data_IF_535595004173
#
_entry.id   IF_535595004173
#
_cell.length_a   1.000
_cell.length_b   1.000
_cell.length_c   1.000
_cell.angle_alpha   90.00
_cell.angle_beta   90.00
_cell.angle_gamma   90.00
#
_symmetry.space_group_name_H-M   'P 1'
#
loop_
_entity.id
_entity.type
_entity.pdbx_description
1 polymer ?
#
# COMPACT_ATOMS: atom_id res chain seq x y z
N UNK A 1 2.85 5.31 11.17
CA UNK A 1 3.27 4.89 12.65
C UNK A 1 3.11 3.44 12.94
N UNK A 2 4.77 3.21 13.04
CA UNK A 2 5.28 1.70 13.89
C UNK A 2 5.07 1.79 15.26
N UNK A 3 4.08 0.87 15.79
CA UNK A 3 3.87 0.73 17.07
C UNK A 3 4.80 -0.36 17.30
N UNK A 4 5.90 -0.34 17.86
CA UNK A 4 7.07 -1.04 18.95
C UNK A 4 6.76 -1.01 20.19
N UNK A 5 6.01 -2.71 20.18
CA UNK A 5 5.52 -2.62 21.91
C UNK A 5 6.24 -3.74 22.70
N UNK A 6 7.28 -3.76 23.50
CA UNK A 6 8.67 -4.21 23.69
C UNK A 6 8.09 -4.55 25.45
N UNK A 7 8.09 -5.57 26.15
CA UNK A 7 8.48 -5.54 27.91
C UNK A 7 9.58 -5.07 28.07
N UNK A 8 9.67 -4.57 28.87
CA UNK A 8 11.24 -3.76 29.28
C UNK A 8 12.27 -4.68 30.03
N UNK A 9 13.52 -5.04 29.34
CA UNK A 9 14.67 -4.96 30.44
C UNK A 9 15.67 -4.07 30.07
N UNK A 10 16.03 -3.65 31.34
CA UNK A 10 16.19 -2.42 32.56
C UNK A 10 17.52 -2.06 31.82
N UNK A 11 18.45 -2.61 30.44
CA UNK A 11 19.27 -2.43 29.50
C UNK A 11 19.27 -2.27 28.45
N UNK A 12 18.09 -1.49 27.91
CA UNK A 12 17.39 -1.06 26.37
C UNK A 12 16.92 0.41 26.95
N UNK A 13 16.82 1.17 27.86
CA UNK A 13 16.29 2.58 28.04
C UNK A 13 17.10 3.23 27.34
N UNK A 14 18.35 3.51 26.80
CA UNK A 14 19.27 4.71 25.98
C UNK A 14 18.53 4.76 24.71
N UNK A 15 18.86 3.66 24.45
CA UNK A 15 18.30 3.47 22.97
C UNK A 15 16.59 3.74 22.49
N UNK A 16 15.83 3.19 23.36
CA UNK A 16 14.27 3.55 23.28
C UNK A 16 14.18 5.10 22.91
N UNK A 17 15.06 6.20 24.01
CA UNK A 17 14.76 7.18 24.73
C UNK A 17 15.04 8.47 23.40
N UNK A 18 15.96 7.34 22.82
CA UNK A 18 16.89 8.03 21.29
C UNK A 18 16.05 8.01 20.18
N UNK A 19 15.47 6.66 20.22
CA UNK A 19 14.55 6.47 18.83
C UNK A 19 13.06 7.19 19.45
N UNK A 20 12.54 7.87 20.68
CA UNK A 20 11.26 8.64 20.39
C UNK A 20 12.18 9.62 20.53
N UNK A 21 13.12 10.45 20.43
CA UNK A 21 13.37 11.59 20.62
C UNK A 21 13.40 12.25 19.12
N UNK A 22 14.14 11.00 18.42
CA UNK A 22 14.23 11.26 16.48
C UNK A 22 12.94 11.21 16.17
N UNK A 23 12.05 10.13 16.90
CA UNK A 23 10.73 9.80 16.07
C UNK A 23 9.62 10.78 16.23
N UNK A 24 9.81 11.80 16.94
CA UNK A 24 9.25 13.19 16.69
C UNK A 24 9.39 13.71 15.76
N UNK A 25 10.26 13.55 15.09
CA UNK A 25 10.30 14.01 13.53
C UNK A 25 10.12 13.40 12.50
N UNK A 26 9.50 12.47 12.24
CA UNK A 26 9.30 11.20 11.30
C UNK A 26 7.76 11.16 11.78
N UNK A 27 6.93 11.17 12.92
CA UNK A 27 5.37 11.13 13.29
C UNK A 27 5.83 9.77 13.78
N UNK A 28 7.10 8.94 14.49
CA UNK A 28 6.98 7.72 14.88
C UNK A 28 6.61 7.97 16.16
N UNK A 29 5.61 7.21 17.20
CA UNK A 29 5.24 6.90 18.17
C UNK A 29 5.40 5.91 19.24
N UNK A 30 5.95 5.83 20.46
CA UNK A 30 6.47 4.62 20.83
C UNK A 30 5.55 4.28 22.48
N UNK A 31 4.95 3.21 22.04
CA UNK A 31 3.74 2.48 23.28
C UNK A 31 4.52 1.83 23.94
N UNK A 32 4.68 2.16 25.23
CA UNK A 32 5.89 0.98 25.89
C UNK A 32 4.80 0.53 27.12
N UNK A 33 4.76 -0.72 27.60
CA UNK A 33 4.10 -1.03 28.71
C UNK A 33 4.94 -1.00 30.05
N UNK A 34 4.58 -0.49 30.88
CA UNK A 34 5.25 0.20 32.17
C UNK A 34 5.98 1.26 32.42
N UNK A 35 6.58 1.80 33.62
CA UNK A 35 6.78 2.91 34.13
C UNK A 35 8.27 2.96 32.44
N UNK A 36 7.98 4.29 32.10
CA UNK A 36 8.75 5.13 30.73
C UNK A 36 9.23 5.91 31.14
N UNK A 37 10.91 6.59 31.38
CA UNK A 37 11.37 7.45 31.89
C UNK A 37 10.76 8.73 31.11
N UNK A 38 10.47 8.71 30.16
CA UNK A 38 10.08 9.74 28.92
C UNK A 38 8.62 9.53 28.32
N UNK A 39 8.06 10.69 28.22
CA UNK A 39 6.33 10.56 27.66
C UNK A 39 5.44 10.64 28.63
N UNK A 40 4.02 10.92 28.17
CA UNK A 40 2.95 10.80 28.87
C UNK A 40 2.78 9.35 29.21
N UNK A 41 2.69 8.86 30.59
CA UNK A 41 2.31 7.78 30.97
C UNK A 41 1.18 7.53 31.40
N UNK A 42 0.50 6.61 31.05
CA UNK A 42 -1.21 6.50 31.47
C UNK A 42 -1.35 5.05 31.96
N UNK A 43 -2.21 5.61 33.30
CA UNK A 43 -2.79 4.72 34.15
C UNK A 43 -4.10 3.98 33.62
N UNK A 44 -4.43 2.79 33.50
CA UNK A 44 -5.66 2.30 32.98
C UNK A 44 -6.76 1.05 33.89
N UNK A 45 -7.46 1.35 33.80
CA UNK A 45 -8.49 0.24 34.27
C UNK A 45 -8.75 -0.67 33.47
N UNK A 46 -9.75 -1.71 34.24
CA UNK A 46 -9.72 -2.80 33.04
C UNK A 46 -10.90 -2.87 31.97
N UNK A 47 -11.61 -1.82 32.40
CA UNK A 47 -12.36 -0.94 30.80
C UNK A 47 -11.50 -0.38 29.92
N UNK A 48 -10.01 -0.02 30.13
CA UNK A 48 -9.28 1.01 29.26
C UNK A 48 -9.99 2.46 29.17
N UNK A 49 -10.23 2.76 30.74
CA UNK A 49 -10.72 4.78 31.35
C UNK A 49 -9.21 5.07 31.64
N UNK A 50 -8.73 6.12 31.30
CA UNK A 50 -7.57 6.47 32.45
C UNK A 50 -7.86 7.26 33.00
N UNK A 51 -7.34 6.41 34.20
CA UNK A 51 -7.70 6.89 35.43
C UNK A 51 -6.95 7.83 36.33
N UNK A 52 -5.17 8.25 36.07
CA UNK A 52 -4.00 8.77 35.81
C UNK A 52 -3.39 8.79 34.72
N UNK A 53 -3.14 9.88 34.01
CA UNK A 53 -2.11 10.47 33.20
C UNK A 53 -1.14 11.15 33.77
N UNK A 54 0.50 11.18 33.67
CA UNK A 54 1.48 11.94 34.22
C UNK A 54 2.54 12.48 32.95
N UNK A 55 2.74 13.91 33.10
CA UNK A 55 3.79 13.91 31.67
C UNK A 55 2.36 14.73 31.02
N UNK A 56 4.06 15.02 29.80
CA UNK A 56 3.01 16.14 28.60
C UNK A 56 1.91 15.94 27.83
N UNK A 57 1.19 16.72 27.95
CA UNK A 57 -0.26 16.28 27.43
C UNK A 57 -1.24 15.94 28.10
N UNK A 58 -0.42 14.69 29.38
CA UNK A 58 -1.47 14.69 30.68
C UNK A 58 -2.93 15.09 30.44
N UNK A 59 -2.70 16.24 30.21
CA UNK A 59 -4.68 17.25 30.79
C UNK A 59 -5.26 16.78 29.38
N UNK A 60 -5.04 16.47 28.56
CA UNK A 60 -5.89 16.17 27.07
C UNK A 60 -6.13 14.75 26.88
N UNK A 61 -5.82 13.83 27.58
CA UNK A 61 -5.93 12.47 27.85
C UNK A 61 -6.60 12.07 29.45
N UNK A 62 -6.75 12.80 30.17
CA UNK A 62 -7.17 12.65 31.25
C UNK A 62 -8.84 12.39 31.07
N UNK A 63 -9.18 11.01 31.78
CA UNK A 63 -10.31 10.57 31.78
C UNK A 63 -11.07 10.55 30.62
N UNK A 64 -10.28 9.72 28.93
CA UNK A 64 -10.62 9.35 27.86
C UNK A 64 -10.43 8.05 28.21
N UNK A 65 -11.02 7.10 27.50
CA UNK A 65 -11.43 5.92 27.38
C UNK A 65 -11.01 5.49 26.00
N UNK A 66 -10.13 4.59 26.24
CA UNK A 66 -9.15 3.90 25.32
C UNK A 66 -10.03 2.87 24.38
N UNK A 67 -9.44 2.90 22.53
CA UNK A 67 -10.17 1.83 21.98
C UNK A 67 -9.30 0.02 22.76
N UNK A 68 -9.97 -0.69 22.92
CA UNK A 68 -9.54 -2.22 23.63
C UNK A 68 -10.06 -2.97 22.39
N UNK A 69 -9.27 -3.25 22.34
CA UNK A 69 -9.69 -5.41 21.42
C UNK A 69 -9.94 -5.94 22.56
N UNK A 70 -11.06 -7.09 22.62
CA UNK A 70 -11.50 -8.08 23.04
C UNK A 70 -10.74 -8.63 23.60
N UNK A 71 -10.26 -9.60 24.79
CA UNK A 71 -8.97 -10.89 25.31
C UNK A 71 -9.23 -11.90 23.45
N UNK A 72 -10.31 -11.83 23.15
CA UNK A 72 -10.48 -13.08 21.68
C UNK A 72 -9.84 -12.70 20.71
N UNK A 73 -10.22 -11.06 20.31
CA UNK A 73 -9.21 -10.61 19.01
C UNK A 73 -7.73 -10.71 19.06
N UNK A 74 -7.40 -9.85 20.40
CA UNK A 74 -6.37 -9.79 20.69
C UNK A 74 -5.25 -11.07 20.65
N UNK A 75 -5.91 -12.36 21.24
CA UNK A 75 -5.35 -13.81 20.85
C UNK A 75 -5.12 -14.16 19.61
N UNK A 76 -6.46 -13.86 18.70
CA UNK A 76 -6.83 -14.24 17.20
C UNK A 76 -5.36 -13.34 16.73
N UNK A 77 -5.43 -11.88 16.70
CA UNK A 77 -4.72 -11.43 16.30
C UNK A 77 -3.01 -11.76 16.53
N UNK A 78 -2.37 -12.06 17.99
CA UNK A 78 -1.17 -12.15 18.34
C UNK A 78 -1.19 -13.99 17.65
N UNK A 79 -1.89 -14.77 17.61
CA UNK A 79 -1.65 -16.12 17.55
C UNK A 79 -1.02 -15.79 15.48
N UNK A 80 -2.21 -15.06 14.92
CA UNK A 80 -2.02 -14.74 12.83
C UNK A 80 -0.13 -14.25 12.96
N UNK A 81 0.08 -13.27 14.47
CA UNK A 81 1.38 -12.35 14.18
C UNK A 81 2.25 -13.63 14.61
N UNK A 82 2.37 -14.59 15.26
CA UNK A 82 2.90 -15.76 15.42
C UNK A 82 3.39 -16.49 14.67
N UNK A 83 2.41 -16.56 13.97
CA UNK A 83 2.43 -17.85 12.24
C UNK A 83 3.24 -16.68 11.23
N UNK A 84 3.14 -16.08 11.40
CA UNK A 84 3.82 -14.76 10.47
C UNK A 84 5.43 -14.95 11.09
N UNK A 85 5.50 -15.00 11.78
CA UNK A 85 7.04 -14.71 12.34
C UNK A 85 7.60 -16.06 12.76
N UNK A 86 7.07 -17.46 12.30
CA UNK A 86 7.97 -18.29 12.63
C UNK A 86 8.14 -19.18 13.71
N UNK A 87 7.64 -18.43 14.88
CA UNK A 87 7.78 -18.89 16.16
C UNK A 87 7.32 -20.06 16.31
N UNK A 88 7.82 -21.13 16.94
CA UNK A 88 7.15 -22.17 17.73
C UNK A 88 6.26 -22.05 18.73
N UNK A 89 4.97 -22.75 19.32
CA UNK A 89 4.47 -22.66 20.01
C UNK A 89 4.62 -23.01 21.28
N UNK A 90 4.90 -22.34 22.74
CA UNK A 90 4.97 -23.10 23.71
C UNK A 90 3.68 -24.13 24.43
N UNK A 91 5.01 -25.60 24.24
CA UNK A 91 4.46 -26.25 25.28
C UNK A 91 3.28 -26.12 26.20
N UNK A 92 1.71 -25.79 26.42
CA UNK A 92 0.93 -25.70 27.49
C UNK A 92 0.98 -27.70 27.76
N UNK A 93 1.32 -27.99 28.72
CA UNK A 93 1.25 -29.27 29.58
C UNK A 93 -0.05 -29.42 30.06
N UNK A 94 -0.80 -30.90 29.64
CA UNK A 94 -2.08 -31.15 30.46
C UNK A 94 -2.88 -30.93 31.19
N UNK A 95 -3.88 -30.43 30.93
CA UNK A 95 -5.18 -30.85 31.73
C UNK A 95 -6.45 -30.67 30.42
N UNK A 96 -6.67 -32.18 30.60
CA UNK A 96 -8.02 -33.00 30.69
C UNK A 96 -9.23 -32.58 31.34
N UNK A 97 -10.48 -32.22 31.04
CA UNK A 97 -11.61 -33.23 31.99
C UNK A 97 -12.68 -33.29 31.03
N UNK A 98 -13.65 -33.89 31.03
CA UNK A 98 -14.30 -35.56 30.46
C UNK A 98 -15.24 -35.79 29.67
N UNK A 99 -14.81 -36.92 29.06
CA UNK A 99 -15.73 -37.47 28.32
C UNK A 99 -17.55 -37.52 28.96
N UNK A 100 -18.30 -37.27 28.52
CA UNK A 100 -19.34 -38.01 27.84
C UNK A 100 -19.79 -37.56 26.21
N UNK A 101 -20.34 -39.20 25.90
CA UNK A 101 -20.96 -38.68 24.70
C UNK A 101 -22.58 -39.08 25.17
N UNK A 102 -23.31 -39.72 24.02
CA UNK A 102 -24.61 -38.65 23.03
C UNK A 102 -26.13 -38.69 24.01
N UNK A 103 -26.65 -37.82 24.47
CA UNK A 103 -28.35 -38.22 23.94
C UNK A 103 -28.98 -37.11 23.32
N UNK A 104 -29.69 -37.66 22.40
CA UNK A 104 -30.69 -36.96 21.94
C UNK A 104 -32.14 -36.11 22.77
N UNK A 105 -32.25 -35.26 21.93
CA UNK A 105 -33.49 -34.59 22.74
C UNK A 105 -34.04 -33.55 21.58
N UNK A 106 -34.92 -33.95 20.65
CA UNK A 106 -35.67 -32.43 19.81
C UNK A 106 -36.64 -31.54 20.78
N UNK A 107 -36.61 -30.52 20.35
CA UNK A 107 -37.22 -29.59 21.19
C UNK A 107 -37.18 -28.03 20.28
N UNK A 108 -37.87 -27.55 19.61
CA UNK A 108 -38.00 -26.41 18.75
C UNK A 108 -38.94 -25.14 19.41
N UNK A 109 -37.99 -24.54 19.38
CA UNK A 109 -38.94 -22.93 19.22
C UNK A 109 -37.63 -21.50 19.36
N UNK A 110 -37.76 -20.82 18.42
CA UNK A 110 -37.20 -19.25 18.43
C UNK A 110 -36.06 -18.95 18.30
N UNK A 111 -35.70 -19.08 16.64
CA UNK A 111 -34.80 -18.09 16.70
C UNK A 111 -35.29 -17.00 16.00
N UNK A 112 -35.24 -15.60 16.73
CA UNK A 112 -34.96 -14.43 15.88
C UNK A 112 -33.72 -13.92 15.87
N UNK A 113 -33.40 -13.26 14.65
CA UNK A 113 -32.09 -12.87 14.18
C UNK A 113 -31.63 -11.72 14.79
N UNK A 114 -30.46 -11.69 15.52
CA UNK A 114 -29.77 -10.94 15.55
C UNK A 114 -29.01 -9.81 14.49
N UNK A 115 -29.70 -8.50 14.63
CA UNK A 115 -28.99 -7.73 13.73
C UNK A 115 -27.52 -7.54 13.00
N UNK A 116 -27.21 -8.06 11.55
CA UNK A 116 -26.03 -7.81 10.71
C UNK A 116 -25.72 -6.93 11.72
N UNK A 117 -24.53 -6.67 11.74
CA UNK A 117 -23.53 -5.42 11.96
C UNK A 117 -23.49 -4.86 10.08
N UNK A 118 -23.98 -3.60 10.19
CA UNK A 118 -23.52 -2.71 9.10
C UNK A 118 -22.31 -2.82 8.81
N UNK A 119 -21.59 -3.89 7.79
CA UNK A 119 -19.98 -2.96 7.46
C UNK A 119 -20.42 -1.74 6.51
N UNK A 120 -19.36 -0.91 7.31
CA UNK A 120 -18.80 0.59 6.87
C UNK A 120 -19.02 0.62 5.55
N UNK A 121 -19.62 0.63 4.68
CA UNK A 121 -19.27 0.61 3.42
C UNK A 121 -18.00 1.08 2.64
N UNK A 122 -16.77 0.91 2.72
CA UNK A 122 -16.41 1.17 1.31
C UNK A 122 -16.67 1.36 0.16
N UNK A 123 -16.53 2.63 -0.14
CA UNK A 123 -17.05 3.47 -0.97
C UNK A 123 -16.53 2.43 -2.40
N UNK A 124 -17.95 1.49 -2.72
CA UNK A 124 -17.38 0.69 -3.35
C UNK A 124 -17.50 1.19 -4.88
N UNK A 125 -17.09 1.45 -5.91
CA UNK A 125 -17.45 1.70 -7.38
C UNK A 125 -18.11 1.18 -7.87
N UNK A 126 -19.34 0.96 -7.96
CA UNK A 126 -20.52 0.58 -8.59
C UNK A 126 -20.00 0.99 -9.97
N UNK A 127 -20.37 0.13 -11.07
CA UNK A 127 -20.70 0.31 -12.25
C UNK A 127 -21.47 1.92 -12.16
N UNK A 128 -19.92 2.63 -12.95
CA UNK A 128 -21.17 3.91 -13.02
C UNK A 128 -20.61 4.19 -14.21
N UNK A 129 -22.07 4.18 -14.86
CA UNK A 129 -22.15 4.00 -16.63
C UNK A 129 -22.35 5.63 -17.34
N UNK A 130 -21.60 6.30 -16.21
CA UNK A 130 -21.28 7.88 -17.05
C UNK A 130 -19.88 7.98 -17.26
N UNK A 131 -19.38 8.29 -18.65
CA UNK A 131 -17.89 8.15 -18.89
C UNK A 131 -17.69 9.80 -17.79
N UNK A 132 -16.35 9.28 -16.70
CA UNK A 132 -15.41 10.92 -16.15
C UNK A 132 -15.50 11.85 -17.20
N UNK A 133 -15.94 12.80 -16.87
CA UNK A 133 -15.39 13.90 -18.62
C UNK A 133 -13.91 14.31 -18.37
N UNK A 134 -12.84 13.87 -17.23
CA UNK A 134 -11.59 14.13 -17.16
C UNK A 134 -11.05 12.67 -16.29
N UNK A 135 -10.03 12.38 -17.54
CA UNK A 135 -8.95 11.20 -16.93
C UNK A 135 -7.53 12.04 -16.73
N UNK A 136 -6.83 11.74 -15.43
CA UNK A 136 -6.07 12.14 -14.89
C UNK A 136 -5.00 10.83 -15.09
N UNK A 137 -4.19 11.16 -15.23
CA UNK A 137 -2.98 10.36 -15.81
C UNK A 137 -1.85 10.48 -14.80
N UNK A 138 -1.20 9.53 -13.80
CA UNK A 138 -0.52 10.19 -12.83
C UNK A 138 0.59 8.46 -12.99
N UNK A 139 0.38 7.50 -13.34
CA UNK A 139 1.31 6.42 -13.89
C UNK A 139 2.17 6.84 -15.29
N UNK A 140 2.97 7.32 -14.89
CA UNK A 140 4.34 8.62 -15.98
C UNK A 140 3.88 9.94 -15.85
N UNK A 141 4.48 10.81 -16.86
CA UNK A 141 4.06 12.22 -16.24
C UNK A 141 2.76 12.67 -16.22
N UNK A 142 2.73 13.39 -15.27
CA UNK A 142 1.18 14.35 -14.55
C UNK A 142 0.63 14.59 -15.93
N UNK A 143 -0.39 14.20 -16.60
CA UNK A 143 -0.93 14.47 -17.34
C UNK A 143 -2.97 14.66 -17.36
N UNK A 144 -3.14 15.93 -17.71
CA UNK A 144 -5.11 15.73 -18.13
C UNK A 144 -5.28 14.93 -18.94
N UNK A 145 -6.78 14.52 -19.55
CA UNK A 145 -7.22 14.30 -21.36
C UNK A 145 -8.58 14.53 -20.40
N UNK A 146 -9.37 14.95 -21.34
CA UNK A 146 -10.56 14.54 -21.81
C UNK A 146 -11.16 13.91 -22.98
N UNK A 147 -12.70 13.45 -22.65
CA UNK A 147 -12.84 12.93 -24.33
C UNK A 147 -12.54 13.14 -25.65
N UNK A 148 -12.09 14.80 -25.81
CA UNK A 148 -11.34 15.43 -26.74
C UNK A 148 -10.21 15.00 -26.80
N UNK A 149 -9.35 14.74 -26.08
CA UNK A 149 -7.91 14.46 -26.16
C UNK A 149 -7.18 15.58 -25.10
N UNK A 150 -5.78 15.34 -24.86
CA UNK A 150 -4.55 15.92 -23.82
C UNK A 150 -5.49 17.49 -23.49
N UNK A 151 -5.12 18.02 -22.15
CA UNK A 151 -5.18 19.26 -21.97
C UNK A 151 -3.88 19.49 -21.90
N UNK A 152 -2.91 19.96 -22.75
CA UNK A 152 -2.42 20.41 -23.07
C UNK A 152 -1.58 22.09 -22.43
N UNK A 153 -2.25 22.69 -21.98
CA UNK A 153 -2.33 24.27 -21.75
C UNK A 153 -3.15 24.78 -20.92
N UNK A 154 -2.57 25.45 -19.80
CA UNK A 154 -3.39 26.39 -18.66
C UNK A 154 -3.45 25.67 -17.65
N UNK A 155 -2.77 24.51 -17.36
CA UNK A 155 -2.47 23.68 -16.20
C UNK A 155 -0.65 24.10 -15.51
N UNK A 156 -0.71 25.05 -14.37
CA UNK A 156 0.56 25.46 -14.30
C UNK A 156 1.43 24.17 -13.63
N UNK A 157 2.89 24.09 -12.95
CA UNK A 157 3.37 22.97 -12.37
C UNK A 157 2.51 22.76 -10.91
N UNK A 158 2.78 24.01 -10.21
CA UNK A 158 2.62 23.84 -9.11
C UNK A 158 0.54 23.10 -8.82
N UNK A 159 -0.15 23.43 -9.72
CA UNK A 159 -1.15 22.46 -10.10
C UNK A 159 -0.79 21.04 -10.59
N UNK A 160 -0.32 20.67 -11.12
CA UNK A 160 0.27 19.56 -11.47
C UNK A 160 0.87 18.62 -10.20
N UNK A 161 2.02 19.10 -9.52
CA UNK A 161 1.73 18.90 -8.23
C UNK A 161 1.09 18.62 -7.40
N UNK A 162 0.41 18.97 -7.17
CA UNK A 162 -0.80 19.09 -6.13
C UNK A 162 -2.29 17.70 -6.75
N UNK A 163 -1.94 17.69 -8.19
CA UNK A 163 -3.01 16.89 -8.38
C UNK A 163 -2.35 15.73 -8.66
N UNK A 164 -1.27 15.33 -8.84
CA UNK A 164 -0.24 13.97 -8.23
C UNK A 164 -0.38 13.75 -6.19
N UNK A 165 -0.94 14.50 -6.34
CA UNK A 165 -0.33 14.63 -4.32
C UNK A 165 -2.04 14.41 -3.82
N UNK A 166 -2.73 14.68 -4.62
CA UNK A 166 -4.46 14.10 -4.09
C UNK A 166 -4.82 13.02 -4.93
N UNK A 167 -4.35 12.75 -6.27
CA UNK A 167 -4.28 11.04 -6.53
C UNK A 167 -4.10 9.96 -5.62
N UNK A 168 -2.54 10.12 -4.72
CA UNK A 168 -2.23 9.23 -4.08
C UNK A 168 -2.87 9.27 -2.88
N UNK A 169 -3.60 10.37 -2.52
CA UNK A 169 -4.27 10.68 -1.24
C UNK A 169 -6.03 10.66 -1.38
N UNK A 170 -7.02 9.73 -2.21
CA UNK A 170 -8.18 9.45 -2.30
C UNK A 170 -8.97 9.76 -1.00
N UNK A 171 -8.51 9.53 0.25
CA UNK A 171 -9.64 9.94 1.26
C UNK A 171 -9.54 11.76 1.78
N UNK A 172 -8.52 12.18 1.12
CA UNK A 172 -8.25 13.49 1.11
C UNK A 172 -7.23 14.48 2.16
N UNK A 173 -6.76 15.14 1.84
CA UNK A 173 -5.47 15.92 2.84
C UNK A 173 -6.02 17.04 2.77
N UNK A 174 -5.77 17.64 4.38
CA UNK A 174 -5.26 18.73 4.52
C UNK A 174 -4.74 19.80 4.10
N UNK A 175 -5.16 21.24 4.11
CA UNK A 175 -4.14 21.99 3.38
C UNK A 175 -2.51 22.33 4.28
N UNK A 176 -2.54 22.07 5.03
CA UNK A 176 -1.44 22.09 5.87
C UNK A 176 -0.35 20.69 5.47
N UNK A 177 -1.13 19.51 4.86
CA UNK A 177 -0.36 18.44 4.84
C UNK A 177 -0.06 18.65 2.82
N UNK A 178 -0.68 19.24 2.60
CA UNK A 178 -0.73 19.90 1.18
C UNK A 178 0.76 20.84 0.95
N UNK A 179 0.90 21.66 1.82
CA UNK A 179 1.58 22.86 1.74
C UNK A 179 3.04 22.08 2.35
N UNK A 180 3.47 21.54 3.11
CA UNK A 180 3.96 20.65 4.02
C UNK A 180 5.10 19.69 2.55
N UNK A 181 3.83 18.82 1.98
CA UNK A 181 4.54 18.17 0.72
C UNK A 181 4.96 18.76 -0.10
N UNK A 182 4.34 19.79 -0.72
CA UNK A 182 4.63 20.54 -1.96
C UNK A 182 5.65 21.91 -1.71
N UNK A 183 5.49 22.36 -0.61
CA UNK A 183 6.05 23.89 -0.57
C UNK A 183 6.75 23.81 1.20
N UNK A 184 7.87 22.78 1.33
CA UNK A 184 8.22 23.05 2.96
C UNK A 184 9.36 23.96 2.89
N UNK A 185 9.82 24.47 2.06
CA UNK A 185 10.70 25.66 2.40
C UNK A 185 10.02 27.30 2.18
N UNK A 186 8.66 27.22 1.94
CA UNK A 186 7.84 28.55 2.12
C UNK A 186 7.49 29.13 3.65
N UNK A 187 7.30 30.00 3.56
CA UNK A 187 6.88 30.87 4.53
C UNK A 187 5.36 30.25 4.59
N UNK A 188 4.75 30.47 5.39
CA UNK A 188 3.05 30.03 5.81
C UNK A 188 2.00 30.96 4.98
N UNK A 189 2.36 31.99 4.85
CA UNK A 189 1.14 32.94 4.19
C UNK A 189 1.48 32.42 2.77
N UNK A 190 2.57 32.44 2.17
CA UNK A 190 3.06 32.50 0.93
C UNK A 190 2.45 30.90 -0.13
N UNK A 191 3.12 29.59 0.93
CA UNK A 191 2.52 28.66 0.94
C UNK A 191 1.04 28.30 1.02
N UNK A 192 0.08 28.48 1.65
CA UNK A 192 -1.32 28.85 1.54
C UNK A 192 -1.89 29.67 0.16
N UNK A 193 -1.32 31.00 0.50
CA UNK A 193 -1.31 31.58 -1.29
C UNK A 193 -1.46 30.63 -2.84
N UNK A 194 -0.13 29.97 -2.54
CA UNK A 194 0.16 28.65 -3.76
C UNK A 194 -0.59 27.80 -3.82
N UNK A 195 -1.05 27.10 -2.39
CA UNK A 195 -1.94 26.49 -2.25
C UNK A 195 -3.07 26.93 -2.63
N UNK A 196 -3.86 28.00 -2.93
CA UNK A 196 -5.47 28.18 -2.83
C UNK A 196 -4.89 28.93 -5.07
N UNK A 197 -4.31 29.02 -5.01
CA UNK A 197 -3.98 29.25 -6.51
C UNK A 197 -3.63 28.09 -7.14
N UNK A 198 -2.94 27.09 -6.71
CA UNK A 198 -2.81 25.95 -7.47
C UNK A 198 -4.29 25.35 -7.64
N UNK A 199 -5.06 25.08 -6.90
CA UNK A 199 -6.85 24.66 -6.72
C UNK A 199 -7.41 25.46 -7.73
N UNK A 200 -7.40 27.06 -7.26
CA UNK A 200 -8.21 27.72 -8.67
C UNK A 200 -7.67 27.72 -9.35
N UNK A 201 -6.25 27.24 -9.83
CA UNK A 201 -5.40 27.11 -11.32
C UNK A 201 -6.29 25.28 -11.86
N UNK A 202 -6.65 24.20 -10.73
CA UNK A 202 -7.46 23.49 -11.30
C UNK A 202 -8.45 23.85 -11.73
N UNK A 203 -9.52 24.01 -11.02
CA UNK A 203 -10.46 24.67 -11.29
C UNK A 203 -10.92 25.10 -12.88
N UNK A 204 -10.23 26.07 -12.44
CA UNK A 204 -10.13 27.31 -13.86
C UNK A 204 -10.06 26.08 -15.00
N UNK A 205 -8.97 25.29 -14.91
CA UNK A 205 -8.21 24.72 -16.46
C UNK A 205 -9.49 23.84 -17.00
N UNK A 206 -9.90 23.07 -15.71
CA UNK A 206 -10.47 21.74 -16.25
C UNK A 206 -12.41 21.96 -16.05
N UNK A 207 -12.67 23.39 -15.60
CA UNK A 207 -14.24 24.13 -16.34
C UNK A 207 -14.05 24.52 -17.73
N UNK A 208 -13.11 25.11 -18.21
CA UNK A 208 -12.61 25.74 -19.82
C UNK A 208 -12.52 24.64 -20.51
N UNK A 209 -12.03 23.30 -20.40
CA UNK A 209 -11.43 21.86 -21.25
C UNK A 209 -13.29 21.20 -21.41
N UNK A 210 -13.42 21.29 -19.80
CA UNK A 210 -14.93 20.51 -20.12
C UNK A 210 -16.09 21.08 -20.79
N UNK A 211 -16.21 22.50 -20.26
CA UNK A 211 -17.31 23.89 -20.74
C UNK A 211 -18.36 23.63 -19.59
N UNK A 212 -18.21 22.73 -18.42
CA UNK A 212 -18.75 22.29 -17.44
C UNK A 212 -18.47 23.65 -16.27
N UNK A 213 -19.64 24.38 -15.85
CA UNK A 213 -19.11 25.62 -14.73
C UNK A 213 -19.63 24.97 -13.65
N UNK A 214 -20.67 23.77 -13.50
CA UNK A 214 -21.03 23.66 -12.03
C UNK A 214 -20.16 22.73 -11.27
N UNK A 215 -19.31 21.90 -12.14
CA UNK A 215 -18.55 20.53 -11.33
C UNK A 215 -17.36 21.68 -10.69
N UNK A 216 -17.17 21.23 -9.52
CA UNK A 216 -15.85 21.46 -8.37
C UNK A 216 -14.90 20.89 -8.60
N UNK A 217 -14.64 19.58 -9.28
CA UNK A 217 -13.57 19.12 -9.65
C UNK A 217 -12.16 18.24 -8.60
N UNK A 218 -12.09 19.82 -7.13
CA UNK A 218 -11.44 20.31 -6.27
C UNK A 218 -12.27 19.92 -5.12
N UNK A 219 -12.70 18.88 -4.64
CA UNK A 219 -14.38 18.97 -3.67
C UNK A 219 -13.03 19.66 -1.83
N UNK A 220 -14.08 20.11 -1.10
CA UNK A 220 -13.44 20.20 0.53
C UNK A 220 -14.36 19.78 1.30
N UNK A 221 -14.73 18.35 2.05
CA UNK A 221 -15.39 18.11 2.93
C UNK A 221 -14.37 17.82 4.09
N UNK A 222 -15.14 18.31 5.22
CA UNK A 222 -15.05 18.21 6.48
C UNK A 222 -13.50 18.63 6.54
N UNK A 223 -13.06 19.92 5.96
CA UNK A 223 -11.61 20.16 6.07
C UNK A 223 -10.57 19.79 5.17
N UNK A 224 -10.68 18.43 4.28
CA UNK A 224 -9.99 17.74 3.53
C UNK A 224 -10.14 18.34 2.37
N UNK A 225 -9.52 18.19 1.34
CA UNK A 225 -9.53 18.22 -0.18
C UNK A 225 -8.98 16.86 -1.27
N UNK A 226 -9.96 16.93 -2.03
CA UNK A 226 -9.69 15.63 -2.35
C UNK A 226 -10.33 15.82 -4.08
N UNK A 227 -9.72 14.76 -5.07
CA UNK A 227 -10.27 14.71 -6.80
C UNK A 227 -11.97 14.69 -5.97
N UNK A 228 -12.56 15.06 -7.38
CA UNK A 228 -14.09 14.66 -7.31
C UNK A 228 -14.29 13.08 -8.16
N UNK A 229 -14.23 12.12 -7.30
CA UNK A 229 -14.43 10.79 -7.99
C UNK A 229 -15.71 10.80 -9.36
N UNK A 230 -16.61 11.53 -9.35
CA UNK A 230 -17.66 11.74 -10.32
C UNK A 230 -17.27 12.25 -10.97
N UNK A 231 -16.30 13.37 -11.85
CA UNK A 231 -15.39 14.05 -12.55
C UNK A 231 -14.16 13.46 -12.98
N UNK A 232 -13.47 12.87 -11.88
CA UNK A 232 -11.90 12.76 -12.59
C UNK A 232 -11.56 11.49 -12.22
N UNK A 233 -11.66 10.01 -13.40
CA UNK A 233 -10.95 9.17 -13.33
C UNK A 233 -9.19 9.22 -13.37
N UNK A 234 -8.63 8.46 -12.39
CA UNK A 234 -7.66 8.41 -12.26
C UNK A 234 -6.84 6.70 -12.14
N UNK A 235 -5.90 6.68 -12.91
CA UNK A 235 -5.16 5.65 -13.32
C UNK A 235 -4.74 4.25 -12.20
N UNK A 236 -3.80 5.31 -11.59
CA UNK A 236 -3.60 4.69 -10.31
C UNK A 236 -4.45 4.09 -9.48
N UNK A 237 -5.94 4.60 -9.22
CA UNK A 237 -7.53 4.59 -8.46
C UNK A 237 -7.51 2.71 -9.46
N UNK A 238 -6.93 2.34 -10.51
CA UNK A 238 -7.81 1.21 -11.38
C UNK A 238 -6.45 0.05 -11.00
N UNK A 239 -5.38 0.19 -11.25
CA UNK A 239 -4.32 -0.04 -10.73
C UNK A 239 -4.30 -0.74 -9.03
N UNK A 240 -4.84 0.61 -7.99
CA UNK A 240 -5.03 -0.10 -6.91
C UNK A 240 -6.30 -1.12 -6.61
N UNK A 241 -6.97 -0.51 -7.54
CA UNK A 241 -8.44 -1.56 -7.58
C UNK A 241 -8.00 -2.97 -7.88
N UNK A 242 -7.42 -3.03 -9.06
CA UNK A 242 -7.08 -4.60 -9.81
C UNK A 242 -5.89 -5.03 -8.51
N UNK A 243 -4.91 -4.70 -7.75
CA UNK A 243 -4.00 -5.11 -6.92
C UNK A 243 -5.05 -5.66 -5.87
N UNK A 244 -5.31 -4.94 -5.46
CA UNK A 244 -6.33 -5.05 -3.87
C UNK A 244 -7.56 -6.36 -4.25
N UNK A 245 -8.04 -6.49 -5.52
CA UNK A 245 -8.79 -7.65 -6.13
C UNK A 245 -8.09 -8.99 -5.71
N UNK A 246 -6.94 -8.84 -6.37
CA UNK A 246 -5.71 -10.28 -6.48
C UNK A 246 -5.60 -10.24 -5.41
N UNK A 247 -5.54 -9.91 -4.35
CA UNK A 247 -5.24 -10.18 -3.00
C UNK A 247 -6.52 -10.65 -2.21
N UNK A 248 -7.45 -9.99 -2.85
CA UNK A 248 -8.55 -10.53 -1.69
C UNK A 248 -9.29 -11.95 -2.57
N UNK A 249 -8.31 -12.30 -3.48
CA UNK A 249 -9.45 -13.65 -4.84
C UNK A 249 -8.76 -15.01 -3.64
N UNK A 250 -9.76 -16.16 -4.09
CA UNK A 250 -9.64 -16.92 -2.95
C UNK A 250 -9.36 -18.02 -4.12
N UNK A 251 -9.52 -18.08 -5.31
CA UNK A 251 -9.22 -18.99 -6.43
C UNK A 251 -8.11 -18.74 -7.37
N UNK A 252 -7.44 -19.32 -8.06
CA UNK A 252 -6.21 -18.83 -9.02
C UNK A 252 -7.38 -18.18 -10.40
N UNK A 253 -8.41 -18.54 -10.86
CA UNK A 253 -9.15 -18.05 -11.86
C UNK A 253 -9.85 -16.59 -11.73
N UNK A 254 -9.97 -16.11 -9.96
CA UNK A 254 -10.24 -14.99 -9.70
C UNK A 254 -9.17 -14.03 -9.76
N UNK A 255 -7.98 -14.24 -8.83
CA UNK A 255 -6.36 -13.69 -9.35
C UNK A 255 -6.01 -13.74 -10.59
N UNK A 256 -5.71 -14.52 -11.25
CA UNK A 256 -5.87 -14.42 -13.12
C UNK A 256 -6.45 -13.58 -13.56
N UNK A 257 -7.75 -13.07 -13.15
CA UNK A 257 -8.63 -12.13 -13.93
C UNK A 257 -8.49 -10.68 -13.35
N UNK A 258 -8.24 -10.26 -12.14
CA UNK A 258 -7.59 -9.34 -11.16
C UNK A 258 -6.44 -9.04 -11.57
N UNK A 259 -5.63 -9.38 -12.03
CA UNK A 259 -3.96 -9.44 -12.21
C UNK A 259 -3.76 -9.24 -13.65
N UNK A 260 -4.59 -10.13 -14.47
CA UNK A 260 -4.54 -9.63 -16.48
C UNK A 260 -4.29 -8.14 -16.60
N UNK A 261 -5.46 -7.11 -15.81
CA UNK A 261 -5.25 -5.79 -16.51
C UNK A 261 -3.68 -4.65 -15.91
N UNK A 262 -3.31 -5.67 -15.04
CA UNK A 262 -1.79 -4.95 -14.17
C UNK A 262 -0.78 -4.67 -15.45
N UNK A 263 -0.43 -5.52 -16.21
CA UNK A 263 0.57 -4.88 -17.30
C UNK A 263 -0.06 -3.82 -18.11
N UNK A 264 -1.11 -3.59 -18.00
CA UNK A 264 -1.77 -2.37 -19.55
C UNK A 264 -1.94 -0.45 -18.19
N UNK A 265 -1.67 -1.17 -17.11
CA UNK A 265 -2.42 0.05 -16.51
C UNK A 265 -0.65 0.36 -15.69
N UNK A 266 0.04 -0.43 -15.11
CA UNK A 266 1.84 0.22 -14.74
C UNK A 266 2.48 -0.15 -16.09
N UNK A 267 2.41 1.02 -17.25
CA UNK A 267 4.03 1.00 -18.12
C UNK A 267 5.06 2.20 -18.01
N UNK A 268 4.58 2.95 -16.74
CA UNK A 268 5.73 4.12 -16.44
C UNK A 268 5.59 4.08 -14.94
N UNK A 269 6.57 4.29 -14.14
CA UNK A 269 6.53 4.86 -12.58
C UNK A 269 5.81 6.14 -12.56
N UNK A 270 5.03 6.35 -11.26
CA UNK A 270 4.30 7.47 -10.52
C UNK A 270 4.40 8.57 -11.12
N UNK A 271 4.18 9.74 -11.48
CA UNK A 271 4.23 11.03 -11.94
C UNK A 271 5.81 11.38 -12.16
N UNK A 272 6.43 10.43 -13.13
CA UNK A 272 8.05 10.88 -13.45
C UNK A 272 8.53 12.08 -13.78
N UNK A 273 7.68 13.34 -13.95
CA UNK A 273 8.59 14.64 -14.16
C UNK A 273 8.44 14.95 -12.83
N UNK A 274 7.75 14.61 -11.61
CA UNK A 274 7.73 15.28 -10.35
C UNK A 274 8.81 14.87 -9.36
N UNK A 275 10.02 15.68 -8.50
CA UNK A 275 10.90 15.62 -7.79
C UNK A 275 10.77 15.75 -6.44
N UNK A 276 9.47 15.11 -6.20
CA UNK A 276 9.36 15.75 -4.57
C UNK A 276 9.50 14.28 -3.84
N UNK A 277 10.15 14.34 -2.52
CA UNK A 277 10.84 13.18 -1.90
C UNK A 277 9.50 12.13 -1.83
N UNK A 278 8.05 12.64 -1.65
CA UNK A 278 7.03 12.11 -1.12
C UNK A 278 6.62 11.25 -2.05
N UNK A 279 7.09 11.55 -3.76
CA UNK A 279 6.70 10.47 -4.72
C UNK A 279 7.64 9.70 -5.11
N UNK A 280 8.85 9.72 -4.22
CA UNK A 280 10.06 8.77 -4.47
C UNK A 280 9.62 7.41 -3.90
N UNK A 281 8.97 8.03 -2.59
CA UNK A 281 8.55 6.90 -1.54
C UNK A 281 7.51 5.86 -1.51
N UNK A 282 6.44 6.53 -2.96
CA UNK A 282 5.43 6.31 -3.69
C UNK A 282 5.74 5.14 -4.66
N UNK A 283 6.57 5.78 -5.51
CA UNK A 283 7.18 4.82 -6.56
C UNK A 283 7.81 3.36 -5.84
N UNK A 284 8.42 3.39 -4.85
CA UNK A 284 8.72 1.97 -4.32
C UNK A 284 7.73 1.58 -3.86
N UNK A 285 7.01 1.80 -3.16
CA UNK A 285 5.91 1.01 -2.84
C UNK A 285 5.11 0.06 -4.39
N UNK A 286 4.39 1.06 -5.16
CA UNK A 286 3.89 0.77 -6.44
C UNK A 286 5.07 -0.49 -7.24
N UNK A 287 6.30 -0.28 -7.26
CA UNK A 287 7.32 -0.95 -7.90
C UNK A 287 7.59 -2.59 -7.25
N UNK A 288 7.32 -2.57 -5.60
CA UNK A 288 6.86 -3.46 -5.17
C UNK A 288 5.81 -4.16 -5.34
N UNK A 289 4.73 -3.42 -5.24
CA UNK A 289 3.61 -3.98 -5.28
C UNK A 289 3.07 -5.03 -6.73
N UNK A 290 3.41 -4.05 -7.77
CA UNK A 290 3.68 -4.29 -9.34
C UNK A 290 4.28 -5.35 -9.40
N UNK A 291 5.72 -5.44 -9.47
CA UNK A 291 6.48 -7.10 -8.98
C UNK A 291 6.22 -8.19 -8.60
N UNK A 292 5.83 -8.23 -7.69
CA UNK A 292 5.09 -9.26 -7.41
C UNK A 292 3.93 -9.70 -7.84
N UNK A 293 2.78 -8.92 -8.36
CA UNK A 293 1.65 -8.99 -8.94
C UNK A 293 1.77 -9.18 -10.36
N UNK A 294 2.86 -9.22 -11.15
CA UNK A 294 3.40 -9.34 -12.24
C UNK A 294 4.28 -10.57 -12.42
N UNK A 295 5.17 -11.04 -11.31
CA UNK A 295 5.32 -12.21 -11.13
C UNK A 295 4.31 -13.37 -10.80
N UNK A 296 2.98 -13.01 -9.76
CA UNK A 296 2.60 -13.82 -10.00
C UNK A 296 1.38 -14.42 -10.98
N UNK A 297 1.55 -13.10 -11.79
CA UNK A 297 0.45 -13.32 -12.84
C UNK A 297 1.48 -14.05 -14.01
N UNK A 298 2.21 -14.24 -14.42
CA UNK A 298 3.74 -14.96 -15.13
C UNK A 298 3.32 -16.27 -14.15
N UNK A 299 3.33 -16.75 -13.46
CA UNK A 299 2.83 -18.11 -12.46
C UNK A 299 2.03 -18.63 -12.83
N UNK A 300 0.84 -18.05 -13.17
CA UNK A 300 -0.62 -18.51 -13.52
C UNK A 300 -0.17 -19.02 -14.96
N UNK A 301 0.21 -18.14 -15.33
CA UNK A 301 -0.08 -18.53 -16.95
C UNK A 301 1.58 -19.71 -17.77
N UNK A 302 1.98 -20.19 -16.28
CA UNK A 302 3.59 -20.23 -17.31
C UNK A 302 2.64 -22.06 -17.84
N UNK A 303 1.76 -22.75 -17.72
CA UNK A 303 1.72 -24.02 -17.97
C UNK A 303 0.74 -23.52 -19.49
N UNK A 304 -0.02 -22.98 -18.98
CA UNK A 304 -1.18 -22.76 -20.02
C UNK A 304 -1.15 -21.23 -21.21
N UNK A 305 -0.15 -20.62 -21.13
CA UNK A 305 0.12 -19.09 -21.38
C UNK A 305 1.48 -18.95 -21.21
N UNK A 306 3.04 -19.83 -21.75
CA UNK A 306 4.10 -19.53 -21.29
C UNK A 306 4.61 -18.11 -22.09
N UNK A 307 4.49 -18.11 -23.46
CA UNK A 307 4.58 -16.70 -24.21
C UNK A 307 4.04 -15.22 -23.33
N UNK A 308 2.89 -15.85 -22.80
CA UNK A 308 2.53 -14.17 -22.33
C UNK A 308 3.10 -14.50 -20.40
N UNK A 309 3.57 -15.55 -19.73
CA UNK A 309 4.68 -15.43 -18.72
C UNK A 309 5.87 -14.95 -19.02
N UNK A 310 6.51 -15.23 -20.21
CA UNK A 310 7.36 -14.77 -20.22
C UNK A 310 7.90 -13.22 -20.46
N UNK A 311 6.44 -12.68 -21.45
CA UNK A 311 6.44 -11.15 -21.59
C UNK A 311 6.35 -10.42 -20.25
N UNK A 312 5.78 -11.24 -19.21
CA UNK A 312 4.86 -10.34 -17.83
C UNK A 312 6.55 -10.50 -17.08
N UNK A 313 6.96 -11.52 -17.37
CA UNK A 313 8.31 -11.50 -16.65
C UNK A 313 9.44 -10.52 -17.08
N UNK A 314 9.35 -10.55 -18.59
CA UNK A 314 10.30 -9.17 -19.51
C UNK A 314 9.74 -7.89 -18.62
N UNK A 315 8.43 -7.64 -18.83
CA UNK A 315 8.15 -6.47 -17.93
C UNK A 315 8.54 -6.21 -16.70
N UNK A 316 8.12 -6.67 -16.12
CA UNK A 316 8.49 -7.06 -14.48
C UNK A 316 10.34 -6.39 -14.20
N UNK A 317 10.95 -7.00 -14.63
CA UNK A 317 12.15 -7.05 -15.08
C UNK A 317 12.54 -5.54 -15.47
N UNK A 318 11.58 -4.51 -16.06
CA UNK A 318 11.81 -3.29 -16.80
C UNK A 318 11.67 -2.52 -15.52
N UNK A 319 10.70 -2.98 -14.59
CA UNK A 319 10.21 -2.01 -13.37
C UNK A 319 10.96 -2.01 -12.47
N UNK A 320 11.79 -3.67 -11.88
CA UNK A 320 13.03 -3.81 -11.06
C UNK A 320 13.99 -4.54 -11.48
N UNK A 321 15.05 -3.50 -12.28
CA UNK A 321 16.10 -4.22 -12.90
C UNK A 321 17.05 -4.92 -12.25
N UNK A 322 16.96 -4.89 -11.03
CA UNK A 322 18.04 -5.64 -10.15
C UNK A 322 17.56 -7.22 -9.26
N UNK A 323 16.47 -6.86 -9.35
CA UNK A 323 15.21 -8.17 -8.88
C UNK A 323 15.62 -9.50 -9.68
N UNK A 324 16.98 -10.09 -9.02
CA UNK A 324 17.70 -11.34 -9.37
C UNK A 324 15.91 -12.17 -9.54
N UNK A 325 15.74 -12.95 -8.70
CA UNK A 325 14.38 -13.66 -8.43
C UNK A 325 13.28 -13.51 -9.65
N UNK A 326 13.45 -12.18 -10.42
CA UNK A 326 12.92 -12.01 -11.79
C UNK A 326 13.50 -13.07 -12.80
N UNK A 327 15.07 -12.26 -12.99
CA UNK A 327 15.56 -13.33 -13.65
C UNK A 327 15.53 -14.93 -13.19
N UNK A 328 15.85 -15.58 -12.49
CA UNK A 328 15.92 -16.88 -12.02
C UNK A 328 14.39 -17.12 -12.57
N UNK A 329 13.24 -16.71 -12.64
CA UNK A 329 11.96 -16.68 -13.16
C UNK A 329 11.97 -17.39 -14.37
N UNK A 330 12.19 -16.11 -15.03
CA UNK A 330 12.30 -16.08 -16.15
C UNK A 330 13.50 -17.32 -16.86
N UNK A 331 14.72 -17.26 -16.22
CA UNK A 331 15.61 -18.69 -16.76
C UNK A 331 15.16 -19.90 -16.64
N UNK A 332 14.74 -20.27 -15.38
CA UNK A 332 13.90 -20.93 -15.37
C UNK A 332 12.45 -21.73 -16.47
N UNK A 333 11.50 -20.91 -16.50
CA UNK A 333 10.81 -20.78 -18.04
C UNK A 333 11.42 -20.24 -19.14
N UNK A 334 12.16 -20.15 -19.22
CA UNK A 334 13.16 -20.28 -20.71
C UNK A 334 13.63 -21.94 -20.87
N UNK A 335 13.93 -22.09 -19.82
CA UNK A 335 14.80 -23.52 -19.85
C UNK A 335 13.61 -24.83 -20.04
N UNK A 336 12.33 -24.67 -19.08
CA UNK A 336 11.35 -25.47 -19.26
C UNK A 336 10.67 -25.63 -21.02
N UNK A 337 10.73 -24.87 -21.65
CA UNK A 337 10.33 -24.27 -22.66
C UNK A 337 11.58 -24.62 -24.12
N UNK A 338 12.68 -25.68 -23.57
CA UNK A 338 13.84 -25.93 -24.70
C UNK A 338 14.37 -24.71 -25.42
N UNK A 339 14.63 -23.62 -24.81
CA UNK A 339 15.06 -22.29 -25.08
C UNK A 339 16.48 -21.98 -23.93
N UNK A 340 17.56 -23.08 -23.70
CA UNK A 340 18.84 -22.74 -22.97
C UNK A 340 19.30 -21.37 -22.87
N UNK A 341 19.68 -21.40 -24.60
CA UNK A 341 20.53 -20.45 -24.78
C UNK A 341 19.25 -19.17 -24.45
N UNK A 342 18.70 -18.90 -24.28
CA UNK A 342 17.57 -17.49 -23.94
C UNK A 342 18.12 -17.77 -22.28
N UNK A 343 18.13 -18.78 -21.38
CA UNK A 343 18.21 -18.70 -20.26
C UNK A 343 19.96 -18.25 -19.65
N UNK A 344 20.67 -18.76 -20.26
CA UNK A 344 21.94 -18.00 -20.44
C UNK A 344 22.26 -16.77 -20.95
N UNK A 345 21.50 -16.35 -22.22
CA UNK A 345 21.58 -14.57 -22.27
C UNK A 345 20.79 -13.81 -21.18
N UNK A 346 19.61 -14.62 -20.72
CA UNK A 346 19.17 -13.69 -19.43
C UNK A 346 20.12 -13.28 -17.93
N UNK A 347 20.79 -14.65 -18.05
CA UNK A 347 21.89 -14.37 -16.92
C UNK A 347 23.17 -13.92 -17.20
N UNK A 348 23.49 -13.45 -18.20
CA UNK A 348 24.60 -12.53 -18.53
C UNK A 348 23.75 -11.13 -18.13
N UNK A 349 22.28 -10.63 -18.87
CA UNK A 349 21.88 -9.49 -18.37
C UNK A 349 21.57 -9.00 -17.74
N UNK A 350 21.43 -10.15 -16.16
CA UNK A 350 21.65 -9.57 -15.16
C UNK A 350 23.19 -9.33 -14.62
N UNK A 351 23.50 -10.60 -15.09
CA UNK A 351 25.36 -9.95 -14.79
C UNK A 351 25.51 -8.87 -14.57
N UNK A 352 25.81 -8.18 -16.42
CA UNK A 352 26.42 -6.86 -16.28
C UNK A 352 25.20 -5.62 -15.47
N UNK A 353 23.90 -6.08 -15.26
CA UNK A 353 23.14 -4.74 -14.53
C UNK A 353 23.82 -4.74 -13.16
N UNK A 354 24.47 -6.01 -12.18
CA UNK A 354 24.53 -6.33 -10.85
C UNK A 354 25.88 -5.50 -10.99
N UNK A 355 26.71 -5.89 -11.62
CA UNK A 355 27.90 -5.16 -11.94
C UNK A 355 28.18 -3.98 -12.35
N UNK A 356 26.67 -3.63 -12.88
CA UNK A 356 26.86 -1.79 -12.65
C UNK A 356 26.71 -1.15 -11.53
N UNK A 357 26.46 -2.03 -10.61
CA UNK A 357 26.30 -1.67 -9.06
C UNK A 357 27.84 -2.10 -7.75
N UNK A 358 28.70 -2.73 -8.68
CA UNK A 358 30.16 -3.68 -7.98
C UNK A 358 29.11 -4.84 -7.43
N UNK A 359 28.20 -5.47 -8.00
CA UNK A 359 27.72 -6.97 -7.29
C UNK A 359 27.70 -7.59 -8.05
N UNK A 360 27.74 -8.72 -7.44
CA UNK A 360 27.64 -10.42 -7.72
C UNK A 360 26.54 -10.66 -7.75
N UNK A 361 25.82 -11.41 -8.70
CA UNK A 361 24.89 -12.41 -8.26
C UNK A 361 24.90 -13.33 -7.40
N UNK A 362 23.87 -13.49 -6.57
CA UNK A 362 23.84 -14.57 -5.87
C UNK A 362 23.95 -16.15 -6.41
N UNK A 363 24.65 -17.06 -5.23
CA UNK A 363 24.87 -18.31 -5.54
C UNK A 363 23.29 -18.90 -5.82
N UNK A 364 21.91 -19.19 -5.55
CA UNK A 364 21.13 -20.20 -6.53
C UNK A 364 21.06 -19.14 -7.70
N UNK A 365 21.20 -18.18 -7.93
CA UNK A 365 21.28 -18.00 -9.48
C UNK A 365 22.31 -18.30 -10.26
N UNK A 366 23.57 -18.87 -9.66
CA UNK A 366 24.70 -19.43 -10.08
C UNK A 366 24.31 -20.60 -10.43
N UNK A 367 23.70 -21.60 -9.38
CA UNK A 367 23.09 -22.74 -9.22
C UNK A 367 22.32 -23.02 -9.88
N UNK A 368 21.43 -21.93 -10.28
CA UNK A 368 20.27 -22.51 -11.55
C UNK A 368 20.70 -22.42 -12.50
N UNK A 369 21.62 -21.52 -13.04
CA UNK A 369 22.40 -21.83 -14.49
C UNK A 369 23.08 -23.04 -14.88
N UNK A 370 23.83 -23.79 -13.98
CA UNK A 370 24.88 -24.64 -13.68
C UNK A 370 23.83 -25.92 -14.11
N UNK A 371 22.32 -26.00 -13.26
CA UNK A 371 21.76 -27.14 -13.52
C UNK A 371 21.10 -27.50 -14.59
N UNK A 372 20.62 -25.92 -15.30
CA UNK A 372 19.94 -26.05 -16.41
C UNK A 372 20.56 -26.34 -17.39
N UNK A 373 22.80 -25.75 -17.92
CA UNK A 373 23.33 -26.67 -18.51
C UNK A 373 23.70 -28.17 -18.20
N UNK A 374 23.42 -28.77 -17.26
CA UNK A 374 23.43 -29.74 -17.08
C UNK A 374 22.39 -31.16 -17.86
N UNK A 375 21.68 -30.07 -18.28
CA UNK A 375 19.97 -30.95 -18.71
C UNK A 375 19.67 -30.81 -20.29
N UNK A 376 20.80 -29.88 -20.62
CA UNK A 376 21.35 -30.01 -22.15
C UNK A 376 22.43 -31.13 -22.29
#
# INVERSE_FOLDING_TARGET
TLLLTTSFLEAAAPTVHAITELGRRYAIGTLTLGLAPTGTTLHLNHDATITKAEGPHADALAGARLFHLTAADANAMLHTLRTAAGTPEPETADTQPPDQSPDTSQGSAGHDPAPSEEGVPVPYLADRDQPRPIRLQVLGPVRLHTADGPITTGIRRSARDLLAYLALNPNGITRDQAIGALWPDHQPDTATTQFNTAVANIRKTLRTATGLREPMYVLRTAGRYHLDPDQIDVDEQHLAAALAHARHATTDTERLTALKPVPNLYTAEFATDLTHDWAESHRELLRRHVTDALTRLAQLHQHDHPEQALRTLEQAITHDPYAEHLYRNLMQLQAEHDHPDAARRTYQLLTNRLNALDIEPDDQTHQLLTSIRQRD
#
